data_IF_933947272032
#
_entry.id   IF_933947272032
#
_cell.length_a   1.000
_cell.length_b   1.000
_cell.length_c   1.000
_cell.angle_alpha   90.00
_cell.angle_beta   90.00
_cell.angle_gamma   90.00
#
_symmetry.space_group_name_H-M   'P 1'
#
loop_
_entity.id
_entity.type
_entity.pdbx_description
1 polymer ?
#
# COMPACT_ATOMS: atom_id res chain seq x y z
N UNK A 1 8.93 -26.27 14.78
CA UNK A 1 8.03 -25.00 13.48
C UNK A 1 6.62 -25.71 13.01
N UNK A 2 5.61 -24.93 13.47
CA UNK A 2 4.24 -25.33 13.33
C UNK A 2 3.51 -25.62 11.95
N UNK A 3 2.85 -25.21 11.55
CA UNK A 3 1.48 -24.92 10.05
C UNK A 3 2.05 -23.63 10.15
N UNK A 4 2.81 -22.57 8.46
CA UNK A 4 2.55 -21.13 8.04
C UNK A 4 1.81 -20.92 6.85
N UNK A 5 1.35 -19.80 7.04
CA UNK A 5 1.23 -19.48 5.78
C UNK A 5 1.79 -18.65 5.17
N UNK A 6 1.50 -17.88 3.66
CA UNK A 6 2.05 -17.11 3.47
C UNK A 6 1.38 -16.30 2.02
N UNK A 7 1.93 -14.72 2.20
CA UNK A 7 0.85 -13.85 1.70
C UNK A 7 2.31 -13.68 0.15
N UNK A 8 1.76 -13.76 -0.62
CA UNK A 8 2.40 -13.16 -1.92
C UNK A 8 2.09 -12.39 -2.80
N UNK A 9 0.79 -11.95 -2.66
CA UNK A 9 0.41 -10.67 -3.68
C UNK A 9 1.04 -9.41 -3.37
N UNK A 10 2.00 -9.52 -3.00
CA UNK A 10 2.45 -7.77 -2.93
C UNK A 10 3.32 -7.37 -3.95
N UNK A 11 3.94 -6.57 -4.58
CA UNK A 11 4.54 -5.99 -5.28
C UNK A 11 5.47 -5.29 -4.68
N UNK A 12 7.11 -5.29 -4.66
CA UNK A 12 8.27 -4.24 -4.50
C UNK A 12 7.84 -3.00 -4.58
N UNK A 13 8.20 -2.40 -3.59
CA UNK A 13 8.04 -0.96 -4.05
C UNK A 13 9.21 -0.30 -3.31
N UNK A 14 9.19 1.18 -4.66
CA UNK A 14 10.53 1.96 -5.02
C UNK A 14 11.35 1.97 -3.58
N UNK A 15 11.24 2.04 -2.28
CA UNK A 15 11.67 2.41 -0.93
C UNK A 15 11.28 1.47 0.04
N UNK A 16 12.45 1.25 0.98
CA UNK A 16 12.04 0.27 1.91
C UNK A 16 11.31 0.71 3.11
N UNK A 17 11.12 2.00 2.91
CA UNK A 17 9.66 2.51 3.90
C UNK A 17 8.66 1.67 3.54
N UNK A 18 8.09 2.19 2.20
CA UNK A 18 7.23 1.58 1.43
C UNK A 18 6.91 0.37 1.64
N UNK A 19 7.82 -1.16 1.62
CA UNK A 19 7.99 -2.17 2.05
C UNK A 19 7.64 -2.38 3.23
N UNK A 20 8.07 -1.50 4.39
CA UNK A 20 8.29 -2.00 5.51
C UNK A 20 6.94 -1.73 5.97
N UNK A 21 6.13 -0.60 5.44
CA UNK A 21 4.48 -0.37 5.60
C UNK A 21 3.62 -1.69 5.35
N UNK A 22 3.99 -2.02 3.95
CA UNK A 22 3.09 -3.00 3.80
C UNK A 22 3.24 -4.44 4.67
N UNK A 23 4.63 -5.04 4.82
CA UNK A 23 4.93 -6.08 5.36
C UNK A 23 4.40 -5.46 7.36
N UNK A 24 4.86 -4.45 7.80
CA UNK A 24 4.10 -4.44 9.30
C UNK A 24 2.53 -4.24 8.83
N UNK A 25 1.34 -3.78 7.87
CA UNK A 25 0.11 -3.81 7.83
C UNK A 25 -0.26 -5.18 7.61
N UNK A 26 0.27 -6.04 6.92
CA UNK A 26 -0.10 -7.15 6.72
C UNK A 26 0.69 -8.02 8.17
N UNK A 27 1.15 -7.98 8.59
CA UNK A 27 1.56 -8.33 10.31
C UNK A 27 0.57 -8.30 11.11
N UNK A 28 0.14 -7.20 11.19
CA UNK A 28 -0.81 -6.33 12.13
C UNK A 28 -2.00 -6.71 11.93
N UNK A 29 -2.71 -6.94 10.24
CA UNK A 29 -4.04 -7.75 9.78
C UNK A 29 -4.15 -8.58 10.19
N UNK A 30 -3.43 -9.29 10.27
CA UNK A 30 -3.42 -10.93 10.43
C UNK A 30 -4.02 -11.45 12.18
N UNK A 31 -3.02 -10.22 12.84
CA UNK A 31 -3.47 -10.10 14.22
C UNK A 31 -4.77 -9.57 14.98
N UNK A 32 -5.42 -8.53 13.48
CA UNK A 32 -6.47 -8.11 13.81
C UNK A 32 -7.18 -8.84 13.75
N UNK A 33 -7.21 -10.13 12.28
CA UNK A 33 -8.24 -10.85 12.23
C UNK A 33 -8.54 -12.49 13.15
N UNK A 34 -7.71 -12.13 14.09
CA UNK A 34 -7.65 -13.32 14.65
C UNK A 34 -8.31 -12.82 15.94
N UNK A 35 -8.08 -11.73 16.50
CA UNK A 35 -8.17 -11.27 17.69
C UNK A 35 -9.97 -10.71 17.56
N UNK A 36 -10.55 -10.19 16.20
CA UNK A 36 -11.54 -9.62 16.37
C UNK A 36 -12.48 -11.20 15.40
N UNK A 37 -11.57 -12.41 15.45
CA UNK A 37 -12.86 -13.25 14.93
C UNK A 37 -13.46 -12.76 13.55
N UNK A 38 -12.31 -11.53 12.52
CA UNK A 38 -13.33 -11.25 11.50
C UNK A 38 -13.26 -12.35 10.55
N UNK A 39 -14.73 -12.48 10.03
CA UNK A 39 -15.13 -13.03 8.90
C UNK A 39 -14.99 -12.71 7.20
N UNK A 40 -13.89 -12.47 6.95
CA UNK A 40 -13.37 -11.96 5.64
C UNK A 40 -13.93 -12.95 4.32
N UNK A 41 -14.39 -14.08 4.73
CA UNK A 41 -14.62 -15.26 3.38
C UNK A 41 -15.82 -14.61 2.16
N UNK A 42 -15.49 -15.37 1.45
CA UNK A 42 -15.93 -14.86 0.19
C UNK A 42 -16.11 -15.64 -0.92
N UNK A 43 -16.92 -16.21 -1.67
CA UNK A 43 -17.09 -16.91 -2.64
C UNK A 43 -15.63 -16.90 -3.73
N UNK A 44 -14.95 -17.72 -3.81
CA UNK A 44 -13.96 -18.30 -4.95
C UNK A 44 -14.25 -17.28 -6.50
N UNK A 45 -15.52 -17.67 -6.73
CA UNK A 45 -15.41 -16.95 -8.19
C UNK A 45 -15.64 -15.58 -8.16
N UNK A 46 -16.13 -14.94 -6.98
CA UNK A 46 -15.86 -13.71 -6.67
C UNK A 46 -14.39 -13.11 -6.33
N UNK A 47 -13.54 -13.86 -5.56
CA UNK A 47 -12.14 -13.82 -5.52
C UNK A 47 -11.29 -13.68 -6.56
N UNK A 48 -11.69 -14.71 -7.63
CA UNK A 48 -11.20 -14.87 -9.13
C UNK A 48 -11.58 -13.25 -9.84
N UNK A 49 -12.98 -12.89 -9.94
CA UNK A 49 -13.00 -11.81 -10.39
C UNK A 49 -12.32 -10.41 -9.87
N UNK A 50 -11.75 -10.51 -8.66
CA UNK A 50 -11.02 -9.73 -8.29
C UNK A 50 -9.54 -9.53 -8.35
N UNK A 51 -8.84 -10.65 -8.81
CA UNK A 51 -7.97 -10.74 -9.69
C UNK A 51 -7.96 -9.95 -10.84
N UNK A 52 -8.73 -10.33 -11.73
CA UNK A 52 -9.19 -9.76 -12.97
C UNK A 52 -9.14 -7.58 -12.97
N UNK A 53 -10.12 -7.48 -11.45
CA UNK A 53 -10.09 -6.53 -11.65
C UNK A 53 -8.90 -5.40 -11.03
N UNK A 54 -8.01 -6.50 -10.04
CA UNK A 54 -7.05 -5.80 -9.55
C UNK A 54 -5.86 -5.30 -10.70
N UNK A 55 -6.34 -6.29 -11.89
CA UNK A 55 -5.07 -5.97 -13.03
C UNK A 55 -5.46 -4.77 -13.95
N UNK A 56 -6.33 -3.84 -13.76
CA UNK A 56 -7.26 -3.04 -14.49
C UNK A 56 -6.16 -1.72 -14.38
N UNK A 57 -5.73 -0.61 -15.44
CA UNK A 57 -4.71 0.32 -14.85
C UNK A 57 -5.82 1.19 -13.86
N UNK A 58 -4.92 1.65 -13.14
CA UNK A 58 -5.49 2.41 -12.10
C UNK A 58 -6.77 2.01 -11.14
N UNK A 59 -6.93 0.44 -10.79
CA UNK A 59 -7.63 -0.17 -10.18
C UNK A 59 -8.25 0.26 -8.81
N UNK A 60 -7.25 0.92 -8.48
CA UNK A 60 -6.70 1.57 -6.88
C UNK A 60 -8.19 3.10 -6.92
N UNK A 61 -8.13 3.69 -8.28
CA UNK A 61 -8.61 4.42 -7.62
C UNK A 61 -10.34 4.55 -8.37
N UNK A 62 -10.15 3.65 -9.26
CA UNK A 62 -11.94 3.00 -10.32
C UNK A 62 -12.16 2.21 -10.18
N UNK A 63 -11.80 1.03 -10.07
CA UNK A 63 -12.52 -0.23 -9.68
C UNK A 63 -13.47 -0.74 -7.98
N UNK A 64 -14.13 -1.20 -7.96
CA UNK A 64 -14.63 -1.84 -6.65
C UNK A 64 -14.45 -3.53 -6.86
N UNK A 65 -14.08 -4.01 -5.64
CA UNK A 65 -14.02 -5.25 -5.41
C UNK A 65 -15.04 -5.90 -4.80
N UNK A 66 -14.69 -7.39 -4.95
CA UNK A 66 -16.35 -7.97 -3.72
C UNK A 66 -15.70 -8.22 -2.53
N UNK A 67 -15.95 -7.66 -1.22
CA UNK A 67 -15.44 -7.63 -0.15
C UNK A 67 -16.57 -8.23 1.23
N UNK A 68 -16.57 -8.60 1.96
CA UNK A 68 -17.16 -9.16 2.81
C UNK A 68 -16.61 -7.92 4.05
N UNK A 69 -17.84 -6.81 4.60
CA UNK A 69 -17.59 -5.65 5.08
C UNK A 69 -18.78 -6.15 6.36
N UNK A 70 -18.45 -7.60 7.31
CA UNK A 70 -19.14 -7.80 8.65
C UNK A 70 -21.05 -8.46 8.45
N UNK A 71 -21.43 -8.18 7.09
CA UNK A 71 -22.74 -8.84 7.28
C UNK A 71 -22.72 -9.95 6.03
N UNK A 72 -24.05 -10.95 6.01
CA UNK A 72 -24.18 -12.07 5.56
C UNK A 72 -23.05 -11.99 4.41
N UNK A 73 -23.39 -10.92 3.46
CA UNK A 73 -22.73 -11.05 2.05
C UNK A 73 -21.70 -9.84 1.51
N UNK A 74 -20.86 -10.76 0.95
CA UNK A 74 -20.30 -9.71 0.24
C UNK A 74 -20.85 -8.44 -1.14
N UNK A 75 -19.88 -7.34 -0.84
CA UNK A 75 -20.29 -6.21 -1.76
C UNK A 75 -19.29 -5.55 -2.22
N UNK A 76 -19.44 -4.81 -3.57
CA UNK A 76 -18.41 -4.46 -3.91
C UNK A 76 -17.87 -2.76 -3.24
N UNK A 77 -16.96 -2.05 -3.33
CA UNK A 77 -16.49 -1.79 -2.63
C UNK A 77 -14.92 -1.32 -3.02
N UNK A 78 -14.83 0.32 -2.94
CA UNK A 78 -13.37 0.95 -3.51
C UNK A 78 -12.26 0.25 -2.58
N UNK A 79 -11.01 0.39 -3.41
CA UNK A 79 -10.20 0.54 -2.34
C UNK A 79 -10.01 1.66 -0.81
N UNK A 80 -10.26 2.54 -1.36
CA UNK A 80 -10.51 3.57 -0.31
C UNK A 80 -11.89 2.71 0.92
N UNK A 81 -13.03 2.28 0.64
CA UNK A 81 -13.96 2.25 1.38
C UNK A 81 -13.36 0.94 2.16
N UNK A 82 -12.56 0.20 1.61
CA UNK A 82 -12.35 -1.29 2.05
C UNK A 82 -10.74 -0.38 3.41
N UNK A 83 -10.03 -0.38 2.97
CA UNK A 83 -9.11 0.67 3.72
C UNK A 83 -9.33 1.28 4.78
N UNK A 84 -9.91 2.75 4.77
CA UNK A 84 -10.25 3.53 5.06
C UNK A 84 -11.86 3.81 5.61
N UNK A 85 -12.35 2.55 5.29
CA UNK A 85 -14.20 2.64 6.01
C UNK A 85 -14.90 3.17 4.99
N UNK A 86 -15.98 3.21 5.25
CA UNK A 86 -17.34 4.69 5.05
C UNK A 86 -18.43 4.07 5.79
N UNK A 87 -19.75 4.73 5.88
CA UNK A 87 -21.26 4.48 6.69
C UNK A 87 -21.58 3.03 7.19
N UNK A 88 -20.76 1.71 6.66
CA UNK A 88 -21.24 0.57 6.98
C UNK A 88 -19.99 -0.46 7.29
N UNK A 89 -19.21 0.41 6.83
CA UNK A 89 -17.30 -0.94 7.04
C UNK A 89 -16.64 0.18 7.75
N UNK A 90 -16.02 -0.29 9.30
CA UNK A 90 -14.81 1.00 10.08
C UNK A 90 -13.91 1.05 9.01
N UNK A 91 -13.58 -0.29 8.50
CA UNK A 91 -12.09 -0.15 7.41
C UNK A 91 -10.88 -0.76 8.21
N UNK A 92 -10.38 -1.60 7.21
CA UNK A 92 -8.83 -2.34 7.52
C UNK A 92 -8.30 -1.63 8.00
N UNK A 93 -7.82 -0.21 8.60
CA UNK A 93 -6.97 0.73 8.81
C UNK A 93 -7.76 1.03 10.44
N UNK A 94 -8.57 1.49 10.43
CA UNK A 94 -9.42 2.14 11.53
C UNK A 94 -9.29 0.63 12.74
N UNK A 95 -9.57 -0.65 12.20
CA UNK A 95 -9.52 -1.99 12.95
C UNK A 95 -8.28 -2.06 13.29
N UNK A 96 -7.18 -2.16 12.66
CA UNK A 96 -5.68 -1.77 12.81
C UNK A 96 -5.49 -0.93 13.95
N UNK A 97 -5.70 0.08 13.47
CA UNK A 97 -5.86 1.67 14.73
C UNK A 97 -6.74 0.89 16.28
N UNK A 98 -7.59 0.51 16.02
CA UNK A 98 -8.12 0.45 17.41
C UNK A 98 -7.22 -0.82 18.15
N UNK A 99 -7.04 -1.78 17.51
CA UNK A 99 -6.14 -3.30 17.81
C UNK A 99 -4.68 -2.42 18.59
N UNK A 100 -4.52 -1.52 18.21
CA UNK A 100 -3.02 -0.92 18.60
C UNK A 100 -3.41 0.27 20.08
N UNK A 101 -4.66 0.65 19.60
CA UNK A 101 -4.63 1.41 21.13
C UNK A 101 -5.68 0.39 22.36
N UNK A 102 -5.96 -0.75 21.75
CA UNK A 102 -6.47 -1.79 22.88
C UNK A 102 -4.97 -2.48 23.33
N UNK A 103 -4.14 -2.29 22.75
CA UNK A 103 -2.58 -2.97 22.91
C UNK A 103 -1.71 -2.31 24.67
N UNK A 104 -1.90 -2.21 25.61
CA UNK A 104 -1.12 -1.81 26.36
C UNK A 104 0.38 -1.66 26.77
N UNK A 105 1.24 -2.46 25.71
CA UNK A 105 2.86 -2.73 25.59
C UNK A 105 3.20 -2.28 24.18
N UNK A 106 2.64 -1.06 23.66
CA UNK A 106 3.67 -0.44 22.46
C UNK A 106 4.29 0.80 23.21
N UNK A 107 5.44 1.27 22.73
CA UNK A 107 6.23 2.07 23.47
C UNK A 107 5.85 3.41 22.22
N UNK A 108 5.46 4.93 22.55
CA UNK A 108 5.19 5.79 21.64
C UNK A 108 6.00 5.87 20.37
N UNK A 109 6.99 5.86 20.30
CA UNK A 109 8.45 6.04 18.91
C UNK A 109 7.65 4.81 18.05
N UNK A 110 7.69 3.64 18.42
CA UNK A 110 6.52 2.39 17.60
C UNK A 110 5.77 2.89 17.25
N UNK A 111 4.50 3.42 17.94
CA UNK A 111 2.91 3.71 17.75
C UNK A 111 2.93 5.32 16.78
N UNK A 112 3.84 5.72 16.57
CA UNK A 112 4.56 7.18 15.48
C UNK A 112 4.71 6.29 14.27
N UNK A 113 5.52 5.58 14.39
CA UNK A 113 6.04 5.02 13.20
C UNK A 113 5.30 4.05 12.60
N UNK A 114 4.60 3.01 13.39
CA UNK A 114 3.53 2.59 12.62
C UNK A 114 2.20 3.41 11.90
N UNK A 115 1.87 4.61 12.99
CA UNK A 115 1.27 5.42 12.53
C UNK A 115 1.45 6.24 11.06
N UNK A 116 2.77 6.98 10.62
CA UNK A 116 3.53 6.47 9.45
C UNK A 116 2.67 5.92 8.22
N UNK A 117 3.33 4.45 8.55
CA UNK A 117 2.90 3.48 7.55
C UNK A 117 1.49 3.37 7.34
N UNK A 118 1.04 3.04 8.24
CA UNK A 118 -0.74 3.15 8.13
C UNK A 118 -1.18 4.42 7.38
N UNK A 119 -0.57 5.87 7.36
CA UNK A 119 -1.13 7.01 6.99
C UNK A 119 -0.65 6.64 5.22
N UNK A 120 0.88 6.22 5.13
CA UNK A 120 0.93 6.31 3.59
C UNK A 120 -0.24 4.97 2.84
N UNK A 121 -0.10 3.85 3.51
CA UNK A 121 -1.53 3.01 3.00
C UNK A 121 -2.90 3.78 2.94
N UNK A 122 -3.21 4.02 3.95
CA UNK A 122 -4.37 4.76 3.74
C UNK A 122 -4.75 6.27 2.82
N UNK A 123 -3.11 7.06 2.28
CA UNK A 123 -3.68 8.09 1.67
C UNK A 123 -3.44 7.19 0.00
N UNK A 124 -2.57 5.82 -0.14
CA UNK A 124 -2.83 5.53 -1.37
C UNK A 124 -3.89 5.14 -2.08
N UNK A 125 -4.73 4.62 -0.96
CA UNK A 125 -5.72 4.02 -0.44
C UNK A 125 -6.84 5.23 -1.34
N UNK A 126 -6.78 6.31 -0.69
CA UNK A 126 -8.01 7.61 -0.98
C UNK A 126 -7.27 8.51 -2.24
N UNK A 127 -6.18 7.76 -3.14
CA UNK A 127 -5.71 8.66 -4.45
C UNK A 127 -5.23 9.96 -4.04
N UNK A 128 -4.68 10.11 -2.89
CA UNK A 128 -3.50 11.00 -2.38
C UNK A 128 -2.25 11.17 -2.67
N UNK A 129 -1.68 9.57 -2.86
CA UNK A 129 -0.85 9.28 -3.11
C UNK A 129 -0.61 8.50 -3.97
N UNK A 130 0.37 8.98 -5.07
CA UNK A 130 0.23 7.74 -6.49
C UNK A 130 0.88 6.66 -5.52
N UNK A 131 0.40 5.18 -6.62
CA UNK A 131 1.13 3.83 -6.45
C UNK A 131 2.36 4.11 -7.58
N UNK A 132 3.38 3.50 -7.16
CA UNK A 132 4.81 3.07 -7.93
C UNK A 132 4.01 3.18 -9.64
N UNK A 133 3.42 2.10 -9.88
CA UNK A 133 2.92 2.19 -11.25
C UNK A 133 1.88 3.65 -11.75
N UNK A 134 1.43 4.00 -10.98
CA UNK A 134 0.69 5.17 -11.67
C UNK A 134 1.93 6.21 -12.21
N UNK A 135 2.76 6.23 -11.00
CA UNK A 135 4.15 7.36 -10.83
C UNK A 135 4.59 7.05 -12.21
N UNK A 136 5.00 5.95 -12.17
CA UNK A 136 6.45 5.32 -13.55
C UNK A 136 5.46 6.05 -14.91
N UNK A 137 4.03 5.16 -14.69
CA UNK A 137 3.37 5.87 -15.90
C UNK A 137 3.30 7.50 -16.10
N UNK A 138 3.24 8.37 -15.53
CA UNK A 138 3.22 9.65 -15.12
C UNK A 138 4.51 10.25 -16.04
N UNK A 139 5.70 9.36 -14.70
CA UNK A 139 7.17 9.88 -15.29
C UNK A 139 7.04 9.54 -16.63
N UNK A 140 6.75 8.26 -17.14
CA UNK A 140 6.87 7.90 -18.64
C UNK A 140 6.26 9.04 -19.71
N UNK A 141 5.03 9.22 -19.26
CA UNK A 141 4.14 10.08 -20.42
C UNK A 141 4.88 11.35 -20.30
N UNK A 142 5.10 12.19 -19.42
CA UNK A 142 5.48 13.30 -19.05
C UNK A 142 7.06 13.48 -19.88
N UNK A 143 7.43 12.73 -20.02
CA UNK A 143 9.12 12.20 -20.64
C UNK A 143 9.50 13.61 -21.60
N UNK A 144 10.19 14.67 -22.16
CA UNK A 144 10.41 15.14 -23.16
C UNK A 144 10.80 13.95 -24.72
N UNK A 145 11.33 12.89 -24.73
CA UNK A 145 12.08 11.72 -25.25
C UNK A 145 10.45 10.91 -26.02
N UNK A 146 9.54 11.16 -25.24
CA UNK A 146 8.11 9.93 -25.33
C UNK A 146 7.65 10.76 -26.18
N UNK A 147 6.89 9.58 -27.24
CA UNK A 147 6.43 10.08 -28.69
C UNK A 147 4.55 9.73 -28.74
N UNK A 148 4.07 9.64 -27.56
CA UNK A 148 2.51 9.47 -27.37
C UNK A 148 2.73 7.71 -28.53
N UNK A 149 4.08 7.58 -28.11
CA UNK A 149 3.76 5.67 -29.46
C UNK A 149 3.94 4.63 -28.14
N UNK A 150 3.61 4.43 -26.83
CA UNK A 150 3.62 3.60 -25.77
C UNK A 150 5.08 2.75 -25.78
N UNK A 151 5.72 3.29 -26.43
CA UNK A 151 7.44 2.58 -26.51
C UNK A 151 8.73 3.48 -25.34
N UNK A 152 8.81 2.58 -24.67
CA UNK A 152 9.83 3.39 -23.83
C UNK A 152 11.26 2.90 -24.63
N UNK A 153 11.87 4.46 -24.78
CA UNK A 153 13.34 4.41 -25.47
C UNK A 153 14.69 4.34 -24.34
N UNK A 154 15.87 3.64 -24.66
CA UNK A 154 16.70 3.78 -23.48
C UNK A 154 16.68 5.04 -23.13
N UNK A 155 16.75 5.87 -23.73
CA UNK A 155 16.93 7.54 -22.71
C UNK A 155 15.67 7.45 -21.38
N UNK A 156 14.92 7.33 -21.69
CA UNK A 156 13.37 7.40 -20.93
C UNK A 156 13.76 5.91 -19.84
N UNK A 157 14.30 4.69 -20.32
CA UNK A 157 14.63 4.18 -19.27
C UNK A 157 15.44 4.17 -18.15
N UNK A 158 16.67 4.69 -18.74
CA UNK A 158 17.78 5.49 -17.83
C UNK A 158 17.29 6.66 -17.03
N UNK A 159 16.45 7.95 -17.87
CA UNK A 159 16.43 8.50 -16.81
C UNK A 159 15.20 8.31 -15.69
N UNK A 160 14.26 7.16 -15.58
CA UNK A 160 13.65 6.70 -15.07
C UNK A 160 14.48 5.33 -13.78
N UNK A 161 15.64 4.61 -14.25
CA UNK A 161 16.22 4.08 -13.34
C UNK A 161 17.15 5.08 -12.71
N UNK A 162 17.31 5.92 -13.35
CA UNK A 162 18.19 7.50 -12.08
C UNK A 162 17.31 7.70 -11.18
N UNK A 163 16.08 8.03 -11.69
CA UNK A 163 15.45 9.12 -10.60
C UNK A 163 14.56 7.69 -9.65
N UNK A 164 14.57 6.73 -10.02
CA UNK A 164 14.29 5.42 -8.82
C UNK A 164 15.69 5.15 -8.22
N UNK A 165 16.81 5.15 -8.51
CA UNK A 165 17.61 5.27 -7.31
C UNK A 165 17.84 6.15 -6.53
N UNK A 166 17.61 7.69 -7.38
CA UNK A 166 17.60 9.11 -6.05
C UNK A 166 16.37 8.98 -5.18
N UNK A 167 15.29 8.43 -5.49
CA UNK A 167 13.87 7.84 -4.20
C UNK A 167 14.63 7.27 -3.69
N UNK A 168 14.87 5.87 -4.39
CA UNK A 168 15.37 4.53 -3.28
C UNK A 168 16.57 5.38 -2.41
N UNK A 169 17.27 5.92 -2.48
CA UNK A 169 18.31 6.22 -1.74
C UNK A 169 18.13 7.38 -0.56
N UNK A 170 17.07 7.98 -1.28
CA UNK A 170 16.65 9.16 -0.79
C UNK A 170 16.79 10.33 -0.99
N UNK A 171 17.94 10.45 -1.99
CA UNK A 171 18.53 11.82 -2.19
C UNK A 171 16.95 13.00 -3.07
N UNK A 172 16.36 12.11 -3.13
CA UNK A 172 14.82 12.81 -4.08
C UNK A 172 14.03 12.26 -2.88
N UNK A 173 13.11 13.31 -2.21
CA UNK A 173 11.47 13.00 -1.30
C UNK A 173 10.27 12.78 -2.69
N UNK A 174 10.54 12.93 -3.59
CA UNK A 174 9.15 12.41 -4.17
C UNK A 174 8.18 12.46 -3.50
N UNK A 175 7.24 13.68 -3.30
CA UNK A 175 6.33 14.24 -2.56
C UNK A 175 4.95 13.22 -3.20
N UNK A 176 4.73 12.70 -4.40
CA UNK A 176 3.93 12.58 -5.10
C UNK A 176 3.85 10.79 -4.57
N UNK A 177 4.81 9.99 -4.20
CA UNK A 177 5.04 8.80 -3.47
C UNK A 177 4.96 8.69 -2.04
N UNK A 178 5.93 9.86 -1.48
CA UNK A 178 5.85 9.91 0.75
C UNK A 178 5.87 10.99 0.40
N UNK A 179 4.99 11.63 1.59
CA UNK A 179 4.69 12.68 2.61
C UNK A 179 6.06 12.54 3.53
N UNK A 180 6.92 13.81 3.80
CA UNK A 180 7.90 13.58 4.91
C UNK A 180 8.41 12.49 5.24
N UNK A 181 9.54 11.79 4.88
CA UNK A 181 10.21 11.04 5.58
C UNK A 181 10.71 11.21 7.04
N UNK A 182 10.29 10.31 8.00
CA UNK A 182 10.88 10.62 9.19
C UNK A 182 12.53 10.55 9.04
N UNK A 183 13.42 11.80 9.44
CA UNK A 183 14.97 11.48 9.24
C UNK A 183 15.09 10.32 10.25
N UNK A 184 15.12 9.60 9.84
CA UNK A 184 16.62 7.72 10.33
C UNK A 184 17.37 8.97 10.21
N UNK A 185 17.72 8.47 11.54
CA UNK A 185 19.18 9.30 12.25
C UNK A 185 20.10 7.69 12.16
N UNK A 186 20.05 6.53 11.10
CA UNK A 186 21.18 6.02 10.54
C UNK A 186 22.51 6.63 9.50
N UNK A 187 22.63 7.72 10.39
CA UNK A 187 24.24 7.55 10.02
C UNK A 187 24.74 6.15 10.04
N UNK A 188 25.05 5.37 9.14
CA UNK A 188 26.22 4.50 8.76
C UNK A 188 27.30 5.05 8.73
N UNK A 189 27.94 4.88 10.03
CA UNK A 189 29.60 5.06 9.98
C UNK A 189 30.10 4.77 8.94
N UNK A 190 31.20 5.33 8.31
CA UNK A 190 31.66 4.91 7.54
C UNK A 190 32.62 4.40 8.31
N UNK A 191 33.19 2.84 8.04
CA UNK A 191 34.47 2.55 8.30
C UNK A 191 35.71 2.68 7.60
#
# INVERSE_FOLDING_TARGET
MGWRVEFRPMDIQITDFENASLSVFMALLTRVILTYGLDLTIPISQANENIVRAHHRDSVRHEKFYFRAGGDESSLMTINEIMNGNDKFAGLIPLVEKYLNESENINSDTRVTIGHYLALISKRAAGILLTDASWIRQFVMSHPAYKQDSVVSDEIQYDLMWKITQIANGHDTCPLLIQNRMKTNTQLNPE
#
